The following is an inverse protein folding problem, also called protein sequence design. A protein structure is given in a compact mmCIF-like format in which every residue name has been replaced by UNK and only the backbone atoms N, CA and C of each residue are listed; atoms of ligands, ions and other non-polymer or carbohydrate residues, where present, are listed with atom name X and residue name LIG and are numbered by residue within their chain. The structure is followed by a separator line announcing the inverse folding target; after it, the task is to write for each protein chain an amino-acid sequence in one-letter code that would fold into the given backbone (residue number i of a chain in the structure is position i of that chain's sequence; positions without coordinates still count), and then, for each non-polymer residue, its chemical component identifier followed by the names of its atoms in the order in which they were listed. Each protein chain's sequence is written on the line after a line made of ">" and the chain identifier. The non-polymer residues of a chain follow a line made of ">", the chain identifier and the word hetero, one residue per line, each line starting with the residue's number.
data_IF_754759781748
#
_entry.id   IF_754759781748
#
_cell.length_a   1.000
_cell.length_b   1.000
_cell.length_c   1.000
_cell.angle_alpha   90.00
_cell.angle_beta   90.00
_cell.angle_gamma   90.00
#
_symmetry.space_group_name_H-M   'P 1'
#
loop_
_entity.id
_entity.type
_entity.pdbx_description
1 polymer ?
#
# COMPACT_ATOMS: atom_id res chain seq x y z
N UNK A 1 4.95 -8.18 -16.59
CA UNK A 1 5.88 -6.94 -16.02
C UNK A 1 4.73 -5.79 -16.46
N UNK A 2 4.21 -5.04 -15.38
CA UNK A 2 3.36 -4.21 -15.24
C UNK A 2 3.66 -3.11 -16.48
N UNK A 3 2.68 -2.88 -17.99
CA UNK A 3 3.00 -1.99 -18.52
C UNK A 3 2.42 -0.29 -18.43
N UNK A 4 3.83 0.31 -18.09
CA UNK A 4 4.09 1.79 -18.19
C UNK A 4 4.98 2.27 -18.25
N UNK A 5 5.52 3.07 -19.52
CA UNK A 5 6.69 4.05 -19.53
C UNK A 5 7.62 3.92 -18.74
N UNK A 6 7.56 4.27 -17.61
CA UNK A 6 7.47 3.99 -15.80
C UNK A 6 7.06 3.40 -14.35
N UNK A 7 8.54 2.34 -14.27
CA UNK A 7 7.53 1.70 -12.82
C UNK A 7 6.87 2.77 -12.01
N UNK A 8 6.95 4.37 -11.82
CA UNK A 8 5.90 5.25 -10.74
C UNK A 8 4.85 4.93 -11.21
N UNK A 9 3.93 4.69 -12.48
CA UNK A 9 2.95 4.67 -13.01
C UNK A 9 2.19 3.19 -12.72
N UNK A 10 2.97 2.32 -12.34
CA UNK A 10 2.70 0.66 -12.00
C UNK A 10 2.13 0.24 -11.08
N UNK A 11 2.57 0.77 -9.75
CA UNK A 11 2.33 0.43 -8.69
C UNK A 11 2.85 2.26 -7.81
N UNK A 12 2.01 2.27 -6.67
CA UNK A 12 2.28 3.37 -5.51
C UNK A 12 1.86 2.91 -4.33
N UNK A 13 2.50 2.74 -2.98
CA UNK A 13 2.04 3.22 -1.67
C UNK A 13 2.25 3.93 -0.80
N UNK A 14 1.50 5.12 -0.69
CA UNK A 14 1.11 6.25 0.86
C UNK A 14 0.83 5.57 1.46
N UNK A 15 1.71 5.89 2.67
CA UNK A 15 1.70 6.04 4.12
C UNK A 15 2.08 6.97 5.00
N UNK A 16 2.04 8.09 4.78
CA UNK A 16 2.85 9.27 5.44
C UNK A 16 2.06 9.87 6.19
N UNK A 17 2.14 11.02 6.83
CA UNK A 17 1.53 11.84 8.19
C UNK A 17 0.14 12.27 7.41
N UNK A 18 0.43 12.49 5.91
CA UNK A 18 -0.78 12.75 5.44
C UNK A 18 -2.11 11.43 5.75
N UNK A 19 -1.58 10.66 5.55
CA UNK A 19 -2.69 9.42 5.45
C UNK A 19 -3.09 9.02 6.97
N UNK A 20 -1.90 9.66 7.71
CA UNK A 20 -1.60 8.95 9.40
C UNK A 20 -1.77 9.84 9.90
N UNK A 21 -2.58 10.99 9.90
CA UNK A 21 -2.51 11.99 11.60
C UNK A 21 -3.04 12.38 12.73
N UNK A 22 -2.36 12.68 13.71
CA UNK A 22 -2.40 12.22 14.69
C UNK A 22 -3.69 11.31 15.39
N UNK A 23 -4.93 11.93 15.03
CA UNK A 23 -6.14 11.49 15.52
C UNK A 23 -6.21 9.95 14.74
N UNK A 24 -5.57 9.68 14.03
CA UNK A 24 -5.73 8.60 13.43
C UNK A 24 -4.71 7.57 14.01
N UNK A 25 -3.52 7.89 14.87
CA UNK A 25 -2.82 7.34 15.15
C UNK A 25 -3.13 7.11 16.49
N UNK A 26 -3.84 7.74 17.44
CA UNK A 26 -4.44 7.66 18.56
C UNK A 26 -5.07 6.70 18.38
N UNK A 27 -6.29 6.65 18.00
CA UNK A 27 -7.02 5.50 17.33
C UNK A 27 -6.46 4.17 17.13
N UNK A 28 -4.64 3.97 17.22
CA UNK A 28 -4.21 2.62 16.80
C UNK A 28 -4.64 2.27 15.48
N UNK A 29 -4.84 3.03 14.36
CA UNK A 29 -4.77 2.70 13.14
C UNK A 29 -3.51 2.82 12.07
N UNK A 30 -3.37 1.94 11.32
CA UNK A 30 -2.39 2.64 9.93
C UNK A 30 -3.09 2.47 9.18
N UNK A 31 -2.82 3.27 8.07
CA UNK A 31 -3.61 3.87 6.81
C UNK A 31 -2.60 4.08 5.88
N UNK A 32 -2.82 2.71 4.89
CA UNK A 32 -1.68 2.85 3.76
C UNK A 32 -2.63 2.50 2.30
N UNK A 33 -2.59 3.93 1.67
CA UNK A 33 -3.08 3.80 0.27
C UNK A 33 -2.46 3.09 -0.61
N UNK A 34 -2.53 2.34 -1.18
CA UNK A 34 -2.00 1.51 -2.44
C UNK A 34 -2.53 1.50 -3.77
N UNK A 35 -1.85 1.95 -4.46
CA UNK A 35 -2.68 1.81 -6.27
C UNK A 35 -1.46 0.95 -6.66
N UNK A 36 -2.09 -0.10 -7.84
CA UNK A 36 -1.80 -0.84 -8.84
C UNK A 36 -2.76 -1.57 -9.98
N UNK A 37 -1.67 -0.82 -10.95
CA UNK A 37 -2.09 -0.95 -12.20
C UNK A 37 -2.20 -2.18 -13.28
N UNK A 38 -2.92 -3.44 -11.94
CA UNK A 38 -1.95 -4.70 -12.81
C UNK A 38 -3.15 -4.54 -14.52
N UNK A 39 -1.92 -5.38 -15.40
CA UNK A 39 -2.18 -5.68 -16.41
C UNK A 39 -2.70 -7.34 -16.59
N UNK A 40 -3.98 -7.84 -18.13
CA UNK A 40 -4.27 -8.81 -18.04
C UNK A 40 -3.53 -9.72 -18.78
N UNK A 41 -3.94 -11.09 -18.60
CA UNK A 41 -5.00 -11.34 -17.91
C UNK A 41 -4.57 -11.72 -16.28
N UNK A 42 -5.24 -10.94 -15.28
CA UNK A 42 -5.26 -10.43 -14.40
C UNK A 42 -5.34 -11.56 -13.36
N UNK A 43 -5.02 -12.97 -13.54
CA UNK A 43 -6.17 -14.48 -12.78
C UNK A 43 -5.77 -14.22 -11.20
N UNK A 44 -4.65 -14.18 -10.98
CA UNK A 44 -4.41 -14.00 -9.72
C UNK A 44 -3.77 -12.56 -8.97
N UNK A 45 -4.14 -11.78 -8.24
CA UNK A 45 -3.63 -10.40 -7.56
C UNK A 45 -3.79 -11.33 -6.37
N UNK A 46 -2.41 -11.54 -5.47
CA UNK A 46 -2.63 -11.56 -4.11
C UNK A 46 -1.79 -10.57 -2.95
N UNK A 47 -2.24 -9.91 -2.30
CA UNK A 47 -1.83 -8.64 -1.03
C UNK A 47 -1.19 -10.09 0.13
N UNK A 48 -0.48 -9.29 0.19
CA UNK A 48 -0.21 -9.96 1.69
C UNK A 48 0.30 -8.88 2.76
N UNK A 49 -0.60 -8.93 3.68
CA UNK A 49 -0.28 -7.49 4.86
C UNK A 49 -0.17 -8.39 6.16
N UNK A 50 1.08 -7.98 7.04
CA UNK A 50 1.97 -8.50 8.62
C UNK A 50 1.42 -6.84 9.03
N UNK A 51 1.25 -7.67 10.29
CA UNK A 51 1.44 -6.33 11.10
C UNK A 51 2.78 -7.07 12.15
N UNK A 52 3.96 -6.34 12.01
CA UNK A 52 4.59 -6.57 13.01
C UNK A 52 4.62 -5.91 13.96
N UNK A 53 4.56 -6.33 15.12
CA UNK A 53 4.43 -6.08 16.48
C UNK A 53 6.27 -5.58 16.39
N UNK A 54 6.50 -4.58 17.21
CA UNK A 54 7.61 -4.70 17.80
C UNK A 54 8.28 -5.10 18.55
N UNK A 55 9.24 -6.26 18.31
CA UNK A 55 9.91 -6.96 19.36
C UNK A 55 10.10 -6.17 20.75
N UNK A 56 9.28 -6.40 21.89
CA UNK A 56 9.61 -6.04 22.93
C UNK A 56 10.59 -5.69 23.49
#
# INVERSE_FOLDING_TARGET
>A
ALFGETPQKAFFVKCDGETNPPEVRELGQVVALIGVAIVKPAEFVIFRLQQMAGES
#
